data_IF_601651284131
#
_entry.id   IF_601651284131
#
_cell.length_a   1.000
_cell.length_b   1.000
_cell.length_c   1.000
_cell.angle_alpha   90.00
_cell.angle_beta   90.00
_cell.angle_gamma   90.00
#
_symmetry.space_group_name_H-M   'P 1'
#
loop_
_entity.id
_entity.type
_entity.pdbx_description
1 polymer ?
#
# COMPACT_ATOMS: atom_id res chain seq x y z
N UNK A 1 3.08 -14.01 -4.17
CA UNK A 1 2.36 -12.71 -4.84
C UNK A 1 3.23 -11.99 -5.65
N UNK A 2 2.93 -11.51 -6.47
CA UNK A 2 3.79 -10.88 -7.37
C UNK A 2 4.00 -9.55 -7.34
N UNK A 3 4.93 -9.28 -7.71
CA UNK A 3 5.53 -7.67 -7.06
C UNK A 3 6.60 -7.07 -8.40
N UNK A 4 5.97 -5.37 -8.71
CA UNK A 4 6.12 -4.93 -9.95
C UNK A 4 7.32 -4.21 -9.34
N UNK A 5 8.51 -3.80 -9.95
CA UNK A 5 9.70 -2.61 -9.21
C UNK A 5 9.62 -1.66 -10.16
N UNK A 6 10.35 -0.54 -9.98
CA UNK A 6 10.87 0.52 -10.83
C UNK A 6 11.59 1.19 -9.78
N UNK A 7 13.14 1.34 -10.45
CA UNK A 7 14.38 1.56 -9.85
C UNK A 7 14.56 2.99 -10.88
N UNK A 8 15.34 3.80 -10.17
CA UNK A 8 16.76 4.71 -10.78
C UNK A 8 17.98 5.12 -9.98
N UNK A 9 18.81 6.16 -10.42
CA UNK A 9 20.17 5.86 -9.67
C UNK A 9 19.96 6.15 -7.81
N UNK A 10 19.22 6.33 -7.70
CA UNK A 10 18.84 7.37 -6.08
C UNK A 10 17.45 6.30 -5.46
N UNK A 11 16.93 5.25 -5.86
CA UNK A 11 15.86 4.97 -5.31
C UNK A 11 14.96 3.86 -6.13
N UNK A 12 14.82 2.73 -4.87
CA UNK A 12 14.09 1.34 -5.96
C UNK A 12 12.57 1.07 -5.13
N UNK A 13 11.72 1.63 -6.15
CA UNK A 13 9.92 1.29 -5.19
C UNK A 13 9.35 -0.14 -6.03
N UNK A 14 8.93 -0.52 -4.98
CA UNK A 14 8.36 -1.75 -5.34
C UNK A 14 6.60 -1.87 -5.61
N UNK A 15 5.71 -2.38 -5.72
CA UNK A 15 4.23 -2.72 -5.83
C UNK A 15 3.76 -3.91 -5.38
N UNK A 16 2.62 -4.28 -5.08
CA UNK A 16 2.22 -5.24 -5.00
C UNK A 16 1.06 -5.23 -6.32
N UNK A 17 1.18 -6.70 -7.20
CA UNK A 17 0.23 -6.44 -8.20
C UNK A 17 -1.31 -6.53 -7.40
N UNK A 18 -1.43 -6.87 -6.40
CA UNK A 18 -2.72 -7.21 -5.50
C UNK A 18 -3.11 -5.84 -5.11
N UNK A 19 -3.89 -5.44 -5.24
CA UNK A 19 -4.24 -4.36 -4.91
C UNK A 19 -3.45 -2.25 -4.89
N UNK A 20 -2.50 -2.71 -6.40
CA UNK A 20 -1.87 -1.93 -6.65
C UNK A 20 -1.07 -1.32 -5.36
N UNK A 21 -0.66 -1.86 -4.26
CA UNK A 21 -0.32 -1.46 -3.09
C UNK A 21 1.28 -1.06 -3.31
N UNK A 22 1.65 -0.12 -2.89
CA UNK A 22 2.64 0.12 -2.61
C UNK A 22 3.64 -0.30 -1.23
N UNK A 23 4.48 -1.04 -1.28
CA UNK A 23 4.79 -1.66 -0.20
C UNK A 23 6.59 -1.68 0.15
N UNK A 24 7.02 -1.09 -1.13
CA UNK A 24 8.93 -0.54 -0.71
C UNK A 24 8.88 0.82 -1.25
N UNK A 25 10.06 1.64 -0.98
CA UNK A 25 10.11 2.56 -1.06
C UNK A 25 11.98 3.57 -0.63
N UNK A 26 12.77 2.70 -1.41
CA UNK A 26 14.24 2.61 -0.58
C UNK A 26 15.49 3.63 -1.01
N UNK A 27 16.08 4.40 -0.97
CA UNK A 27 16.89 5.07 -0.86
C UNK A 27 17.97 4.31 -1.19
N UNK A 28 19.05 4.83 -1.98
CA UNK A 28 20.44 4.04 -2.50
C UNK A 28 21.17 4.56 -1.61
N UNK A 29 21.20 6.09 -1.45
CA UNK A 29 21.90 7.08 -0.86
C UNK A 29 22.49 6.42 0.69
N UNK A 30 20.92 6.47 1.55
CA UNK A 30 21.15 6.19 3.17
C UNK A 30 20.27 4.61 3.14
N UNK A 31 20.09 4.03 2.26
CA UNK A 31 19.76 2.31 2.74
C UNK A 31 18.57 2.92 3.16
N UNK A 32 17.85 3.52 3.55
CA UNK A 32 16.36 3.81 4.28
C UNK A 32 15.42 3.24 3.86
N UNK A 33 14.57 2.32 4.05
CA UNK A 33 13.17 2.26 3.54
C UNK A 33 12.20 2.62 4.29
N UNK A 34 11.44 3.47 3.78
CA UNK A 34 10.29 4.59 4.09
C UNK A 34 9.10 4.32 4.29
N UNK A 35 8.74 2.91 3.49
CA UNK A 35 7.23 2.27 3.80
C UNK A 35 7.59 1.17 4.88
N UNK A 36 6.61 1.58 5.85
CA UNK A 36 5.75 0.56 6.98
C UNK A 36 6.28 -0.83 6.61
N UNK A 37 6.74 -2.07 7.31
CA UNK A 37 7.12 -3.16 6.76
C UNK A 37 5.84 -3.64 7.02
N UNK A 38 4.74 -3.62 7.35
CA UNK A 38 3.40 -4.56 7.70
C UNK A 38 3.21 -5.34 8.50
N UNK A 39 4.34 -5.20 9.95
CA UNK A 39 4.25 -6.57 11.11
C UNK A 39 2.83 -6.66 11.07
N UNK A 40 2.04 -7.82 11.34
CA UNK A 40 0.80 -7.94 11.24
C UNK A 40 0.59 -7.87 12.95
N UNK A 41 1.32 -8.14 13.66
CA UNK A 41 1.21 -7.52 15.39
C UNK A 41 0.79 -6.30 15.40
N UNK A 42 0.99 -5.52 14.54
CA UNK A 42 0.64 -4.23 14.66
C UNK A 42 0.08 -3.67 13.35
N UNK A 43 0.08 -3.54 12.31
CA UNK A 43 -0.44 -3.23 11.07
C UNK A 43 -0.09 -4.06 9.73
N UNK A 44 -0.93 -5.06 9.38
CA UNK A 44 -0.81 -5.84 8.76
C UNK A 44 -0.56 -5.27 6.99
N UNK A 45 -0.58 -3.94 6.90
CA UNK A 45 -0.55 -3.49 5.47
C UNK A 45 0.14 -2.11 5.35
N UNK A 46 0.79 -2.02 3.99
CA UNK A 46 2.00 -0.75 4.02
C UNK A 46 1.42 0.37 3.26
N UNK A 47 0.60 0.31 2.55
CA UNK A 47 -0.08 1.31 1.81
C UNK A 47 -1.03 1.20 0.60
N UNK A 48 -2.35 0.80 1.33
CA UNK A 48 -3.57 0.38 0.58
C UNK A 48 -4.22 1.67 -0.14
N UNK A 49 -4.91 1.05 -1.89
CA UNK A 49 -5.39 2.18 -2.28
C UNK A 49 -6.81 2.23 -1.77
N UNK A 50 -7.18 2.81 -1.34
CA UNK A 50 -8.91 3.12 -1.01
C UNK A 50 -9.93 3.53 -1.58
N UNK A 51 -11.02 2.50 -2.67
CA UNK A 51 -11.93 2.34 -3.34
C UNK A 51 -12.93 1.58 -3.29
N UNK A 52 -13.85 1.85 -3.73
CA UNK A 52 -15.11 3.43 -3.91
C UNK A 52 -15.46 4.13 -2.69
N UNK A 53 -15.34 3.51 -0.95
CA UNK A 53 -15.53 3.88 0.03
C UNK A 53 -14.42 3.96 0.71
N UNK A 54 -13.93 4.99 1.64
CA UNK A 54 -12.96 5.03 2.33
C UNK A 54 -13.47 5.07 3.79
N UNK A 55 -12.67 4.32 4.64
CA UNK A 55 -13.62 3.91 5.87
C UNK A 55 -14.33 2.97 5.94
N UNK A 56 -15.37 3.17 7.08
CA UNK A 56 -16.45 2.18 7.25
C UNK A 56 -18.06 2.54 6.57
N UNK A 57 -18.80 1.80 6.31
CA UNK A 57 -20.06 2.29 6.28
C UNK A 57 -20.55 2.02 7.48
N UNK A 58 -21.93 3.01 7.65
CA UNK A 58 -22.62 2.61 9.00
C UNK A 58 -23.15 1.08 8.63
N UNK A 59 -23.54 0.36 9.58
CA UNK A 59 -24.37 -1.37 9.10
C UNK A 59 -23.25 -2.21 7.79
N UNK A 60 -22.30 -1.56 7.37
CA UNK A 60 -21.57 -2.02 6.24
C UNK A 60 -22.05 -1.45 5.05
N UNK A 61 -23.25 -0.64 5.04
CA UNK A 61 -24.15 -0.69 4.02
C UNK A 61 -24.18 0.72 3.46
N UNK A 62 -24.98 1.29 2.30
CA UNK A 62 -25.31 2.20 1.57
C UNK A 62 -26.95 2.21 0.52
N UNK A 63 -27.80 2.83 1.02
CA UNK A 63 -29.07 2.77 0.11
C UNK A 63 -28.77 3.77 -1.53
N UNK A 64 -28.51 3.49 -2.30
CA UNK A 64 -28.86 4.23 -4.00
C UNK A 64 -30.39 3.67 -4.76
N UNK A 65 -30.97 4.58 -4.62
CA UNK A 65 -32.47 5.04 -5.00
C UNK A 65 -33.14 3.68 -4.61
N UNK A 66 -33.29 4.16 -3.34
CA UNK A 66 -34.33 3.27 -2.15
C UNK A 66 -34.68 1.66 -2.78
#
# INVERSE_FOLDING_TARGET
MKIYTIKNNNFQVSVKKTGAELCSFKSFKTNTEYIWNADPEIWAAHAPNLFPIIGCLKDDAFLYKG
#
